data_IF_245444808070
#
_entry.id   IF_245444808070
#
_cell.length_a   1.000
_cell.length_b   1.000
_cell.length_c   1.000
_cell.angle_alpha   90.00
_cell.angle_beta   90.00
_cell.angle_gamma   90.00
#
_symmetry.space_group_name_H-M   'P 1'
#
loop_
_entity.id
_entity.type
_entity.pdbx_description
1 polymer ?
#
# COMPACT_ATOMS: atom_id res chain seq x y z
N UNK A 1 19.49 4.75 9.89
CA UNK A 1 19.20 5.87 8.78
C UNK A 1 19.36 7.82 9.20
N UNK A 2 20.21 8.50 8.89
CA UNK A 2 20.33 9.54 9.54
C UNK A 2 19.01 10.67 8.73
N UNK A 3 18.29 10.62 9.10
CA UNK A 3 16.88 11.69 9.14
C UNK A 3 17.72 13.13 8.31
N UNK A 4 18.46 13.43 9.54
CA UNK A 4 18.92 14.82 8.64
C UNK A 4 19.31 15.30 7.28
N UNK A 5 20.82 13.99 7.20
CA UNK A 5 21.50 13.83 6.43
C UNK A 5 20.18 14.00 4.97
N UNK A 6 19.17 13.08 4.73
CA UNK A 6 18.41 12.42 4.23
C UNK A 6 17.89 14.12 3.96
N UNK A 7 16.86 14.48 4.73
CA UNK A 7 16.31 15.57 4.27
C UNK A 7 16.92 16.77 3.60
N UNK A 8 18.65 17.05 4.25
CA UNK A 8 19.82 17.87 3.38
C UNK A 8 19.38 18.14 2.13
N UNK A 9 19.40 17.07 1.62
CA UNK A 9 19.89 16.34 0.30
C UNK A 9 18.49 16.36 -1.01
N UNK A 10 17.33 16.43 -0.43
CA UNK A 10 16.19 16.58 -0.56
C UNK A 10 16.52 17.89 -2.18
N UNK A 11 16.88 17.83 -3.07
CA UNK A 11 16.86 19.39 -4.14
C UNK A 11 15.69 20.12 -3.93
N UNK A 12 14.30 19.64 -4.15
CA UNK A 12 13.36 20.66 -4.41
C UNK A 12 12.68 20.66 -2.94
N UNK A 13 12.33 22.10 -3.65
CA UNK A 13 11.06 22.74 -2.48
C UNK A 13 9.61 22.08 -2.29
N UNK A 14 9.10 21.74 -3.78
CA UNK A 14 8.30 20.45 -4.03
C UNK A 14 8.41 19.26 -3.13
N UNK A 15 9.14 18.63 -3.31
CA UNK A 15 9.57 17.42 -2.86
C UNK A 15 9.48 17.38 -0.87
N UNK A 16 10.03 18.59 -0.67
CA UNK A 16 10.49 19.23 0.70
C UNK A 16 9.02 19.03 1.84
N UNK A 17 8.05 20.18 0.67
CA UNK A 17 6.72 20.08 0.68
C UNK A 17 5.67 19.30 0.84
N UNK A 18 5.99 18.31 -0.10
CA UNK A 18 5.49 16.44 -0.11
C UNK A 18 5.45 15.90 1.35
N UNK A 19 6.56 15.85 1.79
CA UNK A 19 7.14 15.26 3.41
C UNK A 19 6.75 16.01 4.14
N UNK A 20 6.85 17.40 4.35
CA UNK A 20 6.33 18.19 5.31
C UNK A 20 4.91 17.53 5.69
N UNK A 21 3.85 17.96 4.49
CA UNK A 21 2.83 17.75 4.30
C UNK A 21 1.79 17.00 5.60
N UNK A 22 3.01 15.90 5.67
CA UNK A 22 2.49 14.72 7.33
C UNK A 22 2.34 15.57 9.05
N UNK A 23 3.81 16.32 9.09
CA UNK A 23 3.75 16.88 10.33
C UNK A 23 3.91 18.01 10.97
N UNK A 24 4.52 19.07 9.17
CA UNK A 24 4.84 20.65 9.17
C UNK A 24 3.43 21.42 9.30
N UNK A 25 3.05 22.01 10.04
CA UNK A 25 2.09 23.20 9.98
C UNK A 25 2.51 24.48 9.13
N UNK A 26 1.52 24.95 8.50
CA UNK A 26 1.54 25.95 7.57
C UNK A 26 2.63 26.06 6.74
N UNK A 27 3.55 24.31 6.53
CA UNK A 27 4.27 24.28 5.50
C UNK A 27 4.37 24.57 3.81
N UNK A 28 3.19 25.41 3.59
CA UNK A 28 3.15 25.26 1.85
C UNK A 28 3.72 27.17 2.17
N UNK A 29 3.42 28.10 3.11
CA UNK A 29 4.53 29.22 2.90
C UNK A 29 5.70 29.26 3.46
N UNK A 30 6.30 28.24 3.83
CA UNK A 30 7.74 28.03 4.19
C UNK A 30 8.61 27.88 3.16
N UNK A 31 10.04 28.53 3.35
CA UNK A 31 11.02 28.32 2.26
C UNK A 31 11.97 27.63 2.69
N UNK A 32 12.70 27.20 1.80
CA UNK A 32 13.44 26.03 1.38
C UNK A 32 14.07 25.63 2.63
N UNK A 33 14.50 26.84 3.58
CA UNK A 33 15.34 26.69 4.54
C UNK A 33 14.78 26.62 5.58
N UNK A 34 13.32 27.14 6.08
CA UNK A 34 12.56 26.78 6.51
C UNK A 34 11.94 25.40 6.69
N UNK A 35 11.84 24.92 5.90
CA UNK A 35 11.09 23.02 5.53
C UNK A 35 12.19 22.21 6.31
N UNK A 36 13.43 22.55 5.13
CA UNK A 36 14.39 21.49 5.87
C UNK A 36 14.54 22.00 7.94
N UNK A 37 14.30 22.74 8.24
CA UNK A 37 14.36 22.84 9.88
C UNK A 37 13.38 22.27 10.46
N UNK A 38 12.21 22.78 9.81
CA UNK A 38 10.86 22.08 10.48
C UNK A 38 10.67 20.51 10.11
N UNK A 39 11.32 20.11 9.12
CA UNK A 39 11.40 18.43 8.85
C UNK A 39 12.16 17.88 9.90
N UNK A 40 13.45 18.64 10.33
CA UNK A 40 14.55 18.03 11.38
C UNK A 40 13.69 18.06 12.56
N UNK A 41 13.18 19.38 13.06
CA UNK A 41 12.63 19.57 14.29
C UNK A 41 11.40 18.74 14.26
N UNK A 42 10.60 17.67 13.43
CA UNK A 42 9.46 17.48 13.10
C UNK A 42 9.89 15.72 13.12
N UNK A 43 11.38 15.39 13.21
CA UNK A 43 11.45 14.16 12.44
C UNK A 43 11.07 13.17 12.76
N UNK A 44 11.75 13.00 14.53
CA UNK A 44 10.87 11.48 15.76
C UNK A 44 8.98 11.17 14.89
N UNK A 45 8.50 12.23 14.91
CA UNK A 45 7.10 11.90 14.49
C UNK A 45 6.97 11.02 12.83
N UNK A 46 8.04 10.69 12.08
CA UNK A 46 8.14 10.19 10.71
C UNK A 46 8.46 8.49 11.00
N UNK A 47 9.23 8.62 12.46
CA UNK A 47 9.76 7.21 12.96
C UNK A 47 8.62 7.20 14.43
N UNK A 48 7.61 7.80 14.30
CA UNK A 48 6.77 7.23 15.73
C UNK A 48 6.20 6.13 15.58
N UNK A 49 6.25 4.68 16.09
CA UNK A 49 5.64 3.58 15.69
C UNK A 49 4.10 4.09 15.20
N UNK A 50 3.39 4.36 16.61
CA UNK A 50 2.13 4.47 16.31
C UNK A 50 1.42 5.70 15.11
N UNK A 51 2.40 6.37 14.68
CA UNK A 51 2.29 7.49 13.48
C UNK A 51 2.44 6.56 12.33
N UNK A 52 3.53 5.69 12.06
CA UNK A 52 3.18 4.64 10.69
C UNK A 52 2.27 3.65 10.66
N UNK A 53 2.08 2.85 11.89
CA UNK A 53 0.91 2.19 12.06
C UNK A 53 -0.28 2.52 11.39
N UNK A 54 -0.97 3.89 11.57
CA UNK A 54 -1.79 4.39 11.58
C UNK A 54 -1.75 4.78 10.24
N UNK A 55 -0.93 5.01 9.48
CA UNK A 55 -0.44 5.55 8.06
C UNK A 55 -0.69 4.24 7.61
N UNK A 56 -0.28 3.41 7.64
CA UNK A 56 -0.75 2.52 6.82
C UNK A 56 -1.46 1.90 7.02
N UNK A 57 -2.58 1.88 8.50
CA UNK A 57 -3.60 1.22 8.11
C UNK A 57 -4.94 2.34 7.28
N UNK A 58 -4.55 3.73 7.39
CA UNK A 58 -4.92 4.79 6.67
C UNK A 58 -4.62 4.49 5.05
N UNK A 59 -3.60 3.76 4.38
CA UNK A 59 -3.35 3.52 3.16
C UNK A 59 -3.90 2.18 2.85
N UNK A 60 -4.20 1.17 3.83
CA UNK A 60 -5.62 -0.28 3.68
C UNK A 60 -6.40 -0.26 3.66
N UNK A 61 -6.75 1.15 4.23
CA UNK A 61 -8.68 1.31 3.95
C UNK A 61 -8.64 2.82 3.64
N UNK A 62 -7.56 3.17 2.68
CA UNK A 62 -8.05 4.48 2.07
C UNK A 62 -9.26 4.41 1.02
N UNK A 63 -10.14 5.43 1.13
CA UNK A 63 -11.12 5.77 0.43
C UNK A 63 -11.09 5.40 -1.04
N UNK A 64 -9.53 6.08 -1.67
CA UNK A 64 -9.40 5.94 -2.97
C UNK A 64 -8.70 4.53 -2.97
N UNK A 65 -9.57 3.90 -3.96
CA UNK A 65 -9.75 2.62 -4.49
C UNK A 65 -7.65 2.17 -5.15
N UNK A 66 -7.44 2.88 -5.69
CA UNK A 66 -6.20 3.27 -6.59
C UNK A 66 -4.57 3.01 -5.37
N UNK A 67 -5.07 3.64 -4.29
CA UNK A 67 -4.02 4.10 -3.41
C UNK A 67 -4.18 2.65 -2.69
N UNK A 68 -5.29 2.07 -2.19
CA UNK A 68 -5.72 1.20 -1.76
C UNK A 68 -4.66 -0.45 -2.15
N UNK A 69 -4.80 -0.67 -3.03
CA UNK A 69 -4.57 -1.51 -4.10
C UNK A 69 -3.01 -1.26 -4.45
N UNK A 70 -2.44 -0.08 -4.88
CA UNK A 70 -1.21 -0.07 -5.35
C UNK A 70 -0.29 -0.01 -3.75
N UNK A 71 -0.70 0.46 -2.70
CA UNK A 71 0.33 1.11 -1.83
C UNK A 71 0.83 -0.45 -1.47
N UNK A 72 0.21 -1.55 -0.80
CA UNK A 72 0.45 -2.74 -0.61
C UNK A 72 1.61 -3.40 -1.48
N UNK A 73 1.18 -3.08 -2.58
CA UNK A 73 2.46 -3.81 -3.49
C UNK A 73 3.49 -3.13 -3.48
N UNK A 74 3.81 -1.37 -3.52
CA UNK A 74 4.69 -0.67 -3.79
C UNK A 74 5.60 -1.26 -2.14
N UNK A 75 4.94 -1.17 -1.08
CA UNK A 75 5.41 -1.20 0.18
C UNK A 75 5.96 -2.61 0.29
N UNK A 76 5.33 -3.24 0.43
CA UNK A 76 5.31 -5.00 1.01
C UNK A 76 6.18 -5.65 0.26
N UNK A 77 5.69 -5.51 -1.33
CA UNK A 77 5.99 -6.51 -2.50
C UNK A 77 7.74 -6.02 -3.20
N UNK A 78 7.79 -5.21 -3.19
CA UNK A 78 8.81 -4.27 -3.70
C UNK A 78 9.44 -3.83 -2.64
N UNK A 79 9.60 -2.27 -1.89
CA UNK A 79 10.46 -1.37 -1.43
C UNK A 79 11.37 -2.65 -0.29
N UNK A 80 10.44 -3.07 0.19
CA UNK A 80 10.60 -4.19 1.80
C UNK A 80 11.47 -5.21 1.34
N UNK A 81 11.67 -6.00 -0.04
CA UNK A 81 12.09 -6.51 -0.75
C UNK A 81 13.83 -5.72 -1.30
N UNK A 82 14.11 -4.84 -1.15
CA UNK A 82 15.36 -4.02 -2.09
C UNK A 82 16.24 -3.52 -1.02
N UNK A 83 17.67 -3.52 -0.93
CA UNK A 83 18.95 -3.11 -0.60
C UNK A 83 18.23 -0.96 0.16
N UNK A 84 18.60 -1.36 0.85
CA UNK A 84 17.82 0.84 1.49
C UNK A 84 16.64 0.70 1.18
N UNK A 85 16.02 -0.10 0.80
CA UNK A 85 14.31 0.12 0.63
C UNK A 85 13.64 1.42 -0.13
N UNK A 86 14.95 1.54 -1.05
CA UNK A 86 14.52 2.37 -1.94
C UNK A 86 15.08 1.73 -3.53
N UNK A 87 13.83 2.40 -4.24
CA UNK A 87 14.33 2.12 -5.90
C UNK A 87 13.69 3.30 -6.77
N UNK A 88 14.29 3.34 -8.19
CA UNK A 88 14.32 4.36 -8.76
C UNK A 88 13.11 4.66 -9.42
N UNK A 89 12.79 5.67 -9.65
CA UNK A 89 10.85 5.94 -9.89
C UNK A 89 10.43 5.37 -11.54
N UNK A 90 11.42 5.24 -12.27
CA UNK A 90 11.35 4.60 -13.35
C UNK A 90 11.35 2.94 -12.90
N UNK A 91 12.25 2.56 -12.41
CA UNK A 91 12.44 0.93 -12.41
C UNK A 91 11.27 0.71 -10.97
N UNK A 92 10.56 1.46 -10.31
CA UNK A 92 9.36 1.26 -9.06
C UNK A 92 8.55 0.82 -10.50
N UNK A 93 8.14 1.83 -11.17
CA UNK A 93 7.16 1.65 -12.07
C UNK A 93 7.02 0.93 -13.04
N UNK A 94 7.68 -0.15 -13.55
CA UNK A 94 8.19 -0.84 -14.28
C UNK A 94 8.03 -2.87 -13.26
N UNK A 95 8.81 -2.58 -11.78
CA UNK A 95 8.35 -3.61 -10.97
C UNK A 95 6.73 -3.86 -10.51
N UNK A 96 6.13 -2.13 -10.56
CA UNK A 96 4.38 -2.48 -10.16
C UNK A 96 3.89 -3.42 -11.39
N UNK A 97 4.30 -2.67 -12.59
CA UNK A 97 3.87 -3.51 -13.93
C UNK A 97 4.10 -4.85 -13.89
N UNK A 98 5.41 -5.61 -13.60
CA UNK A 98 5.46 -6.80 -13.65
C UNK A 98 4.63 -7.40 -12.54
N UNK A 99 4.54 -7.21 -11.63
CA UNK A 99 4.09 -8.10 -10.55
C UNK A 99 2.64 -8.07 -10.89
N UNK A 100 1.92 -7.00 -11.52
CA UNK A 100 0.58 -7.06 -11.39
C UNK A 100 0.24 -8.04 -12.91
N UNK A 101 0.93 -8.47 -13.75
CA UNK A 101 1.10 -9.19 -14.75
C UNK A 101 1.80 -10.60 -14.78
N UNK A 102 1.70 -10.93 -13.32
CA UNK A 102 2.53 -12.06 -12.94
C UNK A 102 1.20 -12.67 -12.09
N UNK A 103 0.64 -11.88 -11.21
CA UNK A 103 -0.83 -11.57 -10.87
C UNK A 103 -1.95 -12.22 -11.70
N UNK A 104 -2.08 -11.47 -12.76
CA UNK A 104 -3.07 -11.93 -13.64
C UNK A 104 -2.71 -13.41 -14.45
N UNK A 105 -1.50 -13.36 -14.37
CA UNK A 105 -0.86 -14.72 -14.92
C UNK A 105 -1.63 -16.16 -14.39
N UNK A 106 -1.02 -15.69 -12.67
CA UNK A 106 -1.60 -16.72 -11.52
C UNK A 106 -3.23 -17.25 -11.29
N UNK A 107 -3.91 -15.92 -11.60
CA UNK A 107 -5.53 -16.08 -11.91
C UNK A 107 -5.94 -16.40 -12.96
N UNK A 108 -5.17 -16.54 -14.05
CA UNK A 108 -5.70 -17.38 -15.31
C UNK A 108 -5.63 -18.76 -15.56
N UNK A 109 -4.47 -19.24 -14.12
CA UNK A 109 -3.80 -20.80 -13.97
C UNK A 109 -4.43 -21.14 -12.76
N UNK A 110 -4.97 -20.26 -11.94
CA UNK A 110 -5.33 -20.57 -10.91
C UNK A 110 -6.89 -21.44 -10.98
N UNK A 111 -7.26 -22.69 -10.75
CA UNK A 111 -8.37 -23.63 -10.68
C UNK A 111 -8.69 -23.85 -9.01
N UNK A 112 -9.85 -23.55 -8.84
CA UNK A 112 -10.29 -24.21 -7.45
C UNK A 112 -10.84 -25.69 -8.01
N UNK A 113 -9.90 -26.97 -8.10
CA UNK A 113 -10.64 -27.86 -8.38
C UNK A 113 -11.15 -28.50 -7.31
N UNK A 114 -11.98 -29.47 -7.72
CA UNK A 114 -12.70 -30.44 -6.92
C UNK A 114 -11.95 -30.95 -5.23
N UNK A 115 -10.75 -31.21 -6.34
CA UNK A 115 -10.32 -32.14 -4.89
C UNK A 115 -9.31 -30.83 -4.12
N UNK A 116 -9.34 -29.59 -3.86
CA UNK A 116 -8.63 -28.89 -3.44
C UNK A 116 -8.90 -28.94 -2.08
N UNK A 117 -7.74 -29.00 -0.99
CA UNK A 117 -8.02 -28.96 0.18
C UNK A 117 -8.70 -27.92 0.96
N UNK A 118 -9.21 -26.60 0.71
CA UNK A 118 -9.47 -25.81 0.74
C UNK A 118 -10.59 -24.83 -0.35
N UNK A 119 -10.87 -26.04 -0.63
CA UNK A 119 -12.19 -25.95 -1.49
C UNK A 119 -13.49 -24.92 -1.20
N UNK A 120 -13.97 -25.07 -0.18
CA UNK A 120 -15.18 -24.46 0.30
C UNK A 120 -14.38 -22.99 0.81
N UNK A 121 -13.65 -23.23 1.20
CA UNK A 121 -12.59 -21.36 2.06
C UNK A 121 -12.94 -20.65 0.39
N UNK A 122 -11.87 -21.36 -0.58
CA UNK A 122 -11.84 -20.66 -1.69
C UNK A 122 -12.95 -19.67 -2.43
N UNK A 123 -13.77 -21.07 -2.63
CA UNK A 123 -15.38 -20.61 -3.41
C UNK A 123 -15.67 -19.36 -2.40
N UNK A 124 -16.28 -19.57 -1.40
CA UNK A 124 -16.73 -18.28 0.16
C UNK A 124 -16.44 -17.30 -0.68
N UNK A 125 -14.96 -17.68 -0.85
CA UNK A 125 -14.07 -16.06 -0.49
C UNK A 125 -14.34 -15.31 -1.64
N UNK A 126 -14.28 -16.13 -2.96
CA UNK A 126 -14.57 -16.00 -3.95
C UNK A 126 -15.44 -15.16 -4.36
N UNK A 127 -17.10 -15.86 -3.88
CA UNK A 127 -18.36 -15.44 -4.02
C UNK A 127 -17.98 -14.21 -3.54
N UNK A 128 -17.54 -13.56 -2.67
CA UNK A 128 -17.93 -12.54 -1.14
C UNK A 128 -17.33 -11.41 -2.13
N UNK A 129 -16.09 -12.11 -2.73
CA UNK A 129 -15.19 -10.56 -3.67
C UNK A 129 -15.78 -10.43 -4.97
N UNK A 130 -16.61 -11.73 -5.38
CA UNK A 130 -17.90 -10.98 -6.56
C UNK A 130 -19.34 -10.61 -6.48
N UNK A 131 -19.74 -10.41 -5.07
CA UNK A 131 -20.66 -9.83 -4.62
C UNK A 131 -19.95 -8.34 -4.27
N UNK A 132 -18.90 -8.13 -3.63
CA UNK A 132 -18.52 -6.62 -3.18
C UNK A 132 -18.24 -6.08 -4.62
N UNK A 133 -17.87 -6.55 -5.90
CA UNK A 133 -17.78 -6.38 -6.87
C UNK A 133 -18.78 -5.62 -7.71
N UNK A 134 -20.06 -6.17 -7.42
CA UNK A 134 -21.34 -6.08 -8.17
C UNK A 134 -21.73 -4.39 -7.98
N UNK A 135 -21.43 -4.05 -7.23
CA UNK A 135 -21.39 -2.36 -6.95
C UNK A 135 -20.73 -1.87 -7.67
N UNK A 136 -20.69 -1.38 -8.89
CA UNK A 136 -20.04 -0.67 -9.81
C UNK A 136 -18.84 -0.02 -9.57
N UNK A 137 -18.09 -1.23 -9.53
CA UNK A 137 -16.35 -1.69 -9.27
C UNK A 137 -15.86 -0.23 -8.03
N UNK A 138 -16.72 -0.02 -6.94
CA UNK A 138 -16.88 0.43 -5.86
C UNK A 138 -17.03 -0.32 -4.11
N UNK A 139 -15.52 -0.52 -3.78
CA UNK A 139 -15.78 -1.20 -2.64
C UNK A 139 -15.26 -0.38 -1.92
N UNK A 140 -16.47 0.07 -0.84
CA UNK A 140 -15.89 0.79 0.39
C UNK A 140 -14.90 0.55 1.48
N UNK A 141 -14.50 1.48 2.14
CA UNK A 141 -14.09 1.21 3.00
C UNK A 141 -14.80 0.19 4.51
N UNK A 142 -15.61 -0.32 4.57
CA UNK A 142 -16.20 -0.55 5.20
C UNK A 142 -16.03 -2.14 4.48
N UNK A 143 -16.81 -2.38 3.56
CA UNK A 143 -16.57 -3.58 3.05
C UNK A 143 -15.49 -4.32 3.05
N UNK A 144 -14.53 -3.36 2.68
CA UNK A 144 -12.83 -3.57 2.59
C UNK A 144 -12.84 -4.32 3.74
N UNK A 145 -12.95 -3.65 5.39
CA UNK A 145 -12.73 -4.16 6.73
C UNK A 145 -13.07 -5.52 6.04
N UNK A 146 -14.70 -5.35 6.06
CA UNK A 146 -15.48 -6.77 6.10
C UNK A 146 -15.10 -7.97 5.33
N UNK A 147 -14.32 -7.90 3.90
CA UNK A 147 -13.39 -8.76 3.19
C UNK A 147 -12.27 -9.41 4.10
N UNK A 148 -11.32 -8.31 4.61
CA UNK A 148 -9.99 -8.43 5.38
C UNK A 148 -10.44 -9.23 6.63
N UNK A 149 -11.60 -8.95 7.30
CA UNK A 149 -12.09 -9.95 8.38
C UNK A 149 -12.50 -11.48 7.74
N UNK A 150 -13.02 -11.64 6.86
CA UNK A 150 -13.18 -12.69 6.44
C UNK A 150 -11.96 -13.70 5.58
N UNK A 151 -11.96 -13.12 4.96
CA UNK A 151 -9.96 -13.70 4.55
C UNK A 151 -9.57 -14.02 5.63
N UNK A 152 -9.18 -13.29 6.77
CA UNK A 152 -8.19 -13.83 8.19
C UNK A 152 -8.93 -15.07 8.49
N UNK A 153 -10.23 -14.71 8.96
CA UNK A 153 -11.47 -15.90 9.55
C UNK A 153 -11.14 -17.35 8.32
N UNK A 154 -11.37 -17.11 7.01
CA UNK A 154 -11.22 -18.48 6.26
C UNK A 154 -9.60 -18.70 5.68
N UNK A 155 -8.84 -17.86 6.46
CA UNK A 155 -7.08 -18.21 6.48
C UNK A 155 -6.54 -17.70 5.02
N UNK A 156 -7.02 -17.40 4.13
CA UNK A 156 -6.87 -16.72 3.01
C UNK A 156 -5.33 -15.86 2.62
N UNK A 157 -4.46 -16.85 2.40
CA UNK A 157 -3.28 -15.86 2.34
C UNK A 157 -3.22 -14.44 1.40
N UNK A 158 -2.19 -13.65 1.74
CA UNK A 158 -1.99 -12.37 0.79
C UNK A 158 -2.01 -13.01 -0.28
N UNK A 159 -2.01 -13.55 -0.54
CA UNK A 159 -1.40 -13.72 -2.16
C UNK A 159 -2.32 -14.95 -3.02
N UNK A 160 -3.35 -15.60 -2.27
CA UNK A 160 -4.66 -16.23 -2.62
C UNK A 160 -5.46 -15.41 -2.96
N UNK A 161 -5.23 -14.24 -1.57
CA UNK A 161 -6.80 -12.79 -1.88
C UNK A 161 -6.04 -12.18 -3.62
N UNK A 162 -5.22 -11.85 -3.79
CA UNK A 162 -4.87 -11.18 -5.02
C UNK A 162 -5.04 -12.06 -6.08
N UNK A 163 -4.53 -13.39 -5.94
CA UNK A 163 -5.49 -14.20 -7.30
C UNK A 163 -6.38 -14.44 -7.62
N UNK A 164 -7.14 -14.19 -6.50
CA UNK A 164 -8.79 -14.58 -6.97
C UNK A 164 -9.50 -13.13 -7.04
N UNK A 165 -9.04 -12.02 -6.30
CA UNK A 165 -9.44 -10.52 -6.99
C UNK A 165 -9.20 -10.37 -8.34
N UNK A 166 -8.38 -10.49 -8.93
CA UNK A 166 -7.66 -10.24 -10.65
C UNK A 166 -7.78 -10.94 -11.64
#
# INVERSE_FOLDING_TARGET
MDFKTVVKNISTSNELKRVANAYVIDFRSLSKEELVEALIKTGPQYSHKENVEETLENCLYHDNRNLRTITPILVKHILLNKDDYKLESKKLNDEIIKFEQQIVKKSNEFVISNNHPRKNELELFSFVLDTAWESEDQISKDEKNLIVKIQKKLGISEDEYMVLES
#
